data_IF_258629421838
#
_entry.id   IF_258629421838
#
_cell.length_a   1.000
_cell.length_b   1.000
_cell.length_c   1.000
_cell.angle_alpha   90.00
_cell.angle_beta   90.00
_cell.angle_gamma   90.00
#
_symmetry.space_group_name_H-M   'P 1'
#
loop_
_entity.id
_entity.type
_entity.pdbx_description
1 polymer ?
#
# COMPACT_ATOMS: atom_id res chain seq x y z
N UNK A 1 3.23 13.25 -2.15
CA UNK A 1 3.42 12.45 -0.43
C UNK A 1 3.62 10.98 -0.61
N UNK A 2 4.49 10.87 0.53
CA UNK A 2 4.95 9.45 0.11
C UNK A 2 4.38 9.22 1.84
N UNK A 3 3.43 7.84 1.79
CA UNK A 3 2.51 7.50 2.42
C UNK A 3 3.20 5.90 2.99
N UNK A 4 3.11 5.45 4.08
CA UNK A 4 3.92 3.50 4.35
C UNK A 4 2.53 3.11 4.91
N UNK A 5 1.49 1.81 4.19
CA UNK A 5 0.55 1.59 4.78
C UNK A 5 1.13 -0.27 4.77
N UNK A 6 1.03 -0.46 6.17
CA UNK A 6 0.83 -2.14 6.36
C UNK A 6 0.09 -2.88 6.45
N UNK A 7 -0.19 -3.88 5.48
CA UNK A 7 -1.39 -4.46 5.11
C UNK A 7 -0.93 -6.09 5.34
N UNK A 8 -2.13 -6.57 5.83
CA UNK A 8 -1.83 -7.94 6.18
C UNK A 8 -2.42 -9.04 4.89
N UNK A 9 -1.64 -9.90 4.02
CA UNK A 9 -1.53 -10.07 2.43
C UNK A 9 -1.19 -11.64 2.38
N UNK A 10 -1.55 -12.49 1.86
CA UNK A 10 -0.91 -13.79 1.44
C UNK A 10 0.14 -13.23 0.32
N UNK A 11 -0.14 -12.59 -0.96
CA UNK A 11 0.70 -12.30 -1.69
C UNK A 11 1.48 -10.66 -1.86
N UNK A 12 2.50 -10.33 -2.28
CA UNK A 12 2.63 -8.68 -2.49
C UNK A 12 1.89 -8.27 -3.28
N UNK A 13 1.35 -8.54 -4.56
CA UNK A 13 0.40 -8.04 -5.32
C UNK A 13 -1.05 -7.82 -4.41
N UNK A 14 -1.34 -8.82 -3.33
CA UNK A 14 -2.57 -8.58 -2.69
C UNK A 14 -2.47 -7.16 -2.14
N UNK A 15 -1.26 -7.46 -1.01
CA UNK A 15 -0.78 -5.92 -0.42
C UNK A 15 -0.79 -5.09 -1.08
N UNK A 16 -0.45 -4.63 -2.20
CA UNK A 16 -0.59 -3.65 -3.24
C UNK A 16 -1.40 -3.00 -3.29
N UNK A 17 -2.58 -3.99 -3.95
CA UNK A 17 -4.06 -3.71 -4.29
C UNK A 17 -4.90 -3.11 -3.23
N UNK A 18 -4.60 -4.02 -1.94
CA UNK A 18 -5.30 -3.33 -0.21
C UNK A 18 -4.88 -1.76 -0.01
N UNK A 19 -3.64 -1.76 -0.40
CA UNK A 19 -2.73 -0.68 0.28
C UNK A 19 -3.05 0.50 -0.74
N UNK A 20 -3.63 0.24 -2.08
CA UNK A 20 -4.05 1.23 -2.93
C UNK A 20 -5.51 1.59 -2.52
N UNK A 21 -6.20 0.90 -2.31
CA UNK A 21 -7.46 0.82 -2.50
C UNK A 21 -7.78 1.67 -0.51
N UNK A 22 -7.19 1.53 0.53
CA UNK A 22 -6.92 2.03 1.24
C UNK A 22 -6.64 3.88 1.23
N UNK A 23 -6.05 4.08 -0.06
CA UNK A 23 -5.17 5.48 0.00
C UNK A 23 -5.99 5.79 -0.70
N UNK A 24 -7.34 5.25 -1.64
CA UNK A 24 -8.40 5.47 -2.30
C UNK A 24 -9.56 6.22 -1.33
N UNK A 25 -9.94 5.49 -0.29
CA UNK A 25 -11.12 5.28 0.61
C UNK A 25 -10.42 6.44 1.89
N UNK A 26 -9.07 7.23 1.63
CA UNK A 26 -8.52 8.14 2.27
C UNK A 26 -8.77 9.44 1.36
N UNK A 27 -9.28 9.15 0.33
CA UNK A 27 -9.47 10.63 -0.75
C UNK A 27 -8.48 10.54 -1.62
N UNK A 28 -7.19 10.40 -1.84
CA UNK A 28 -6.30 10.20 -2.22
C UNK A 28 -6.77 9.75 -3.83
N UNK A 29 -6.33 10.91 -4.84
CA UNK A 29 -6.93 11.02 -6.09
C UNK A 29 -5.45 10.56 -7.31
N UNK A 30 -4.65 10.88 -7.07
CA UNK A 30 -3.27 10.26 -7.22
C UNK A 30 -2.38 8.91 -6.72
N UNK A 31 -2.47 7.85 -7.00
CA UNK A 31 -1.72 6.98 -6.20
C UNK A 31 -0.62 6.08 -6.67
N UNK A 32 0.35 5.77 -7.06
CA UNK A 32 1.48 5.12 -7.23
C UNK A 32 2.17 4.20 -6.13
N UNK A 33 1.90 2.94 -6.01
CA UNK A 33 2.52 2.03 -5.59
C UNK A 33 4.62 2.06 -5.98
N UNK A 34 5.19 2.50 -5.48
CA UNK A 34 6.57 2.71 -5.45
C UNK A 34 7.08 1.26 -4.96
N UNK A 35 6.50 0.65 -3.60
CA UNK A 35 7.74 -0.38 -3.11
C UNK A 35 6.56 -1.43 -2.49
N UNK A 36 7.35 -2.63 -1.98
CA UNK A 36 6.41 -3.76 -1.34
C UNK A 36 7.56 -4.33 -0.44
N UNK A 37 7.52 -4.50 0.63
CA UNK A 37 8.32 -5.29 1.43
C UNK A 37 7.68 -6.19 2.55
N UNK A 38 8.23 -7.75 2.48
CA UNK A 38 7.46 -8.29 3.51
C UNK A 38 8.54 -8.15 4.77
N UNK A 39 7.38 -7.72 5.64
CA UNK A 39 7.70 -7.70 7.04
C UNK A 39 7.63 -8.53 8.45
N UNK A 40 6.46 -10.19 7.92
CA UNK A 40 5.74 -10.75 8.26
C UNK A 40 5.18 -11.78 7.52
N UNK A 41 5.21 -12.49 8.40
CA UNK A 41 4.26 -14.29 7.91
C UNK A 41 3.44 -14.13 6.74
N UNK A 42 2.47 -13.01 6.74
CA UNK A 42 1.43 -11.87 6.16
C UNK A 42 1.47 -10.93 5.91
N UNK A 43 2.39 -10.08 6.50
CA UNK A 43 2.48 -9.10 6.31
C UNK A 43 3.15 -8.10 5.46
N UNK A 44 2.97 -7.13 5.16
CA UNK A 44 3.75 -6.36 4.13
C UNK A 44 3.31 -4.59 3.93
N UNK A 45 4.13 -4.03 4.37
CA UNK A 45 4.63 -2.74 4.00
C UNK A 45 4.35 -2.07 2.68
N UNK A 46 3.53 -1.37 2.31
CA UNK A 46 3.82 -0.94 0.95
C UNK A 46 3.57 0.88 0.87
N UNK A 47 4.98 1.42 0.32
CA UNK A 47 5.01 2.55 0.29
C UNK A 47 4.16 3.58 -1.32
N UNK A 48 3.59 3.95 -0.78
CA UNK A 48 2.48 4.77 -2.24
C UNK A 48 3.14 6.06 -1.55
N UNK A 49 3.50 6.66 -3.14
CA UNK A 49 3.21 8.05 -3.06
C UNK A 49 1.97 8.22 -3.58
N UNK A 50 1.49 9.27 -3.04
CA UNK A 50 0.38 9.83 -3.09
C UNK A 50 -0.01 11.33 -3.24
N UNK A 51 -0.53 11.40 -4.25
CA UNK A 51 -1.55 13.34 -4.32
C UNK A 51 -2.98 13.03 -4.15
N UNK A 52 -3.67 14.24 -3.93
CA UNK A 52 -4.97 15.20 -3.82
C UNK A 52 -5.42 15.84 -5.16
#
# INVERSE_FOLDING_TARGET
MITTITVSADIAENARQMAIGMAQAQGWTSIQASFVRQVGPREYEVQLTVSR
#
